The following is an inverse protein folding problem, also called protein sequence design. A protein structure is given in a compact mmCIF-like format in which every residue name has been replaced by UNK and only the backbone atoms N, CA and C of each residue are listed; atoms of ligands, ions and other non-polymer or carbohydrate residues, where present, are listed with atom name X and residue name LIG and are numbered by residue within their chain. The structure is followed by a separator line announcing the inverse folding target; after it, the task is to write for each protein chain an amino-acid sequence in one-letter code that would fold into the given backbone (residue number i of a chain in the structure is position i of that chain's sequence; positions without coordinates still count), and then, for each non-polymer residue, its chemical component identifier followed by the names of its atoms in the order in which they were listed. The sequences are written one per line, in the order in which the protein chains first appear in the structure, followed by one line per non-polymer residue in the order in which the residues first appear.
data_IF_525375985875
#
_entry.id   IF_525375985875
#
_cell.length_a   1.000
_cell.length_b   1.000
_cell.length_c   1.000
_cell.angle_alpha   90.00
_cell.angle_beta   90.00
_cell.angle_gamma   90.00
#
_symmetry.space_group_name_H-M   'P 1'
#
loop_
_entity.id
_entity.type
_entity.pdbx_description
1 polymer ?
#
# COMPACT_ATOMS: atom_id res chain seq x y z
N UNK A 1 -10.75 27.12 -34.35
CA UNK A 1 -9.27 26.47 -34.31
C UNK A 1 -8.54 27.27 -33.64
N UNK A 2 -8.14 25.96 -32.22
CA UNK A 2 -7.32 26.71 -31.53
C UNK A 2 -5.96 25.89 -31.40
N UNK A 3 -4.68 26.37 -31.73
CA UNK A 3 -3.70 25.28 -32.15
C UNK A 3 -3.52 24.47 -30.41
N UNK A 4 -3.92 23.45 -30.79
CA UNK A 4 -3.35 21.92 -29.89
C UNK A 4 -2.13 21.63 -29.90
N UNK A 5 -0.95 22.59 -30.31
CA UNK A 5 0.28 22.50 -30.00
C UNK A 5 1.50 22.54 -28.85
N UNK A 6 1.07 23.23 -27.85
CA UNK A 6 1.83 23.63 -26.76
C UNK A 6 2.24 22.77 -25.68
N UNK A 7 1.54 21.22 -25.53
CA UNK A 7 1.46 20.05 -24.71
C UNK A 7 3.17 19.73 -25.15
N UNK A 8 3.51 19.67 -26.45
CA UNK A 8 5.02 18.84 -26.77
C UNK A 8 6.15 19.72 -26.09
N UNK A 9 6.09 20.80 -25.64
CA UNK A 9 7.37 21.49 -25.20
C UNK A 9 8.04 21.44 -24.09
N UNK A 10 7.18 20.75 -23.32
CA UNK A 10 7.52 21.04 -21.70
C UNK A 10 8.20 19.61 -21.19
N UNK A 11 7.93 18.59 -22.49
CA UNK A 11 9.38 17.47 -22.08
C UNK A 11 10.47 17.99 -22.38
N UNK A 12 10.74 18.90 -22.85
CA UNK A 12 12.21 19.06 -23.52
C UNK A 12 13.21 19.73 -22.76
N UNK A 13 12.45 20.07 -20.82
CA UNK A 13 13.47 20.42 -19.97
C UNK A 13 13.45 20.18 -18.63
N UNK A 14 12.77 19.08 -18.57
CA UNK A 14 13.12 18.33 -17.15
C UNK A 14 13.94 17.02 -17.30
N UNK A 15 14.51 16.56 -16.25
CA UNK A 15 15.74 15.58 -15.97
C UNK A 15 15.15 14.33 -16.23
N UNK A 16 15.41 14.00 -17.26
CA UNK A 16 15.16 12.40 -17.71
C UNK A 16 16.20 11.54 -16.05
N UNK A 17 15.26 10.06 -16.52
CA UNK A 17 15.94 9.38 -15.67
C UNK A 17 17.16 8.95 -15.26
N UNK A 18 18.33 9.10 -16.75
CA UNK A 18 19.26 9.01 -16.88
C UNK A 18 20.40 9.64 -16.25
N UNK A 19 19.78 11.34 -15.96
CA UNK A 19 20.35 12.59 -15.81
C UNK A 19 19.49 12.42 -13.61
N UNK A 20 18.78 12.20 -13.32
CA UNK A 20 18.43 11.74 -12.25
C UNK A 20 19.41 11.10 -11.54
N UNK A 21 19.91 10.21 -12.16
CA UNK A 21 20.64 8.65 -11.48
C UNK A 21 22.09 9.08 -11.81
N UNK A 22 22.86 10.39 -12.92
CA UNK A 22 23.86 10.83 -12.98
C UNK A 22 23.94 11.54 -11.58
N UNK A 23 23.17 12.53 -11.71
CA UNK A 23 23.16 13.19 -9.77
C UNK A 23 23.04 12.49 -8.89
N UNK A 24 22.66 11.53 -8.64
CA UNK A 24 22.06 10.96 -7.31
C UNK A 24 23.76 9.68 -7.42
N UNK A 25 24.23 9.09 -8.23
CA UNK A 25 25.97 9.16 -8.06
C UNK A 25 26.66 10.27 -7.86
N UNK A 26 26.31 11.36 -8.48
CA UNK A 26 27.56 12.37 -7.93
C UNK A 26 27.50 12.51 -6.23
N UNK A 27 25.92 12.62 -5.95
CA UNK A 27 25.50 13.03 -4.25
C UNK A 27 25.91 11.75 -3.24
N UNK A 28 25.44 10.46 -3.73
CA UNK A 28 26.20 9.67 -3.18
C UNK A 28 26.76 8.64 -3.35
N UNK A 29 28.67 9.45 -3.88
CA UNK A 29 29.87 8.75 -4.18
C UNK A 29 30.06 7.84 -3.63
N UNK A 30 29.66 7.60 -1.96
CA UNK A 30 30.59 6.28 -0.88
C UNK A 30 29.57 5.39 -1.45
N UNK A 31 28.05 5.54 -2.06
CA UNK A 31 27.55 4.45 -2.28
C UNK A 31 27.86 3.68 -3.91
N UNK A 32 27.84 4.53 -4.59
CA UNK A 32 28.19 4.31 -6.14
C UNK A 32 29.96 3.90 -6.38
N UNK A 33 30.12 3.30 -5.49
CA UNK A 33 31.74 2.98 -5.48
C UNK A 33 32.92 2.87 -6.80
N UNK A 34 31.87 1.57 -7.61
CA UNK A 34 32.12 1.35 -9.20
C UNK A 34 30.65 0.62 -9.53
N UNK A 35 30.93 0.95 -10.96
CA UNK A 35 29.60 -0.17 -11.95
C UNK A 35 29.94 -1.32 -11.56
N UNK A 36 30.68 -2.07 -11.02
CA UNK A 36 30.36 -3.65 -10.57
C UNK A 36 29.98 -3.71 -9.30
N UNK A 37 30.25 -3.16 -8.65
CA UNK A 37 29.92 -3.03 -6.91
C UNK A 37 28.57 -2.56 -7.12
N UNK A 38 28.04 -1.89 -7.50
CA UNK A 38 27.04 -1.31 -7.32
C UNK A 38 25.75 -2.22 -8.13
N UNK A 39 26.06 -2.49 -9.77
CA UNK A 39 25.25 -3.53 -9.97
C UNK A 39 24.99 -4.99 -9.45
N UNK A 40 26.30 -5.18 -8.95
CA UNK A 40 26.44 -6.44 -7.77
C UNK A 40 25.34 -5.99 -6.32
N UNK A 41 25.07 -4.82 -6.13
CA UNK A 41 24.11 -4.39 -5.30
C UNK A 41 22.77 -4.04 -5.06
N UNK A 42 22.18 -3.80 -6.29
CA UNK A 42 21.50 -3.63 -6.85
C UNK A 42 20.92 -5.17 -7.67
N UNK A 43 21.32 -6.24 -7.61
CA UNK A 43 21.24 -7.48 -8.27
C UNK A 43 21.42 -6.89 -9.43
N UNK A 44 21.96 -6.36 -10.74
CA UNK A 44 21.75 -6.17 -11.87
C UNK A 44 22.69 -6.58 -12.56
N UNK A 45 22.69 -6.34 -14.12
CA UNK A 45 24.16 -6.61 -15.13
C UNK A 45 25.25 -5.25 -14.84
N UNK A 46 26.06 -5.78 -15.20
CA UNK A 46 26.92 -4.56 -15.13
C UNK A 46 26.71 -3.99 -16.48
N UNK A 47 26.67 -4.62 -17.68
CA UNK A 47 26.06 -4.33 -18.86
C UNK A 47 25.03 -2.90 -18.67
N UNK A 48 23.84 -3.39 -18.10
CA UNK A 48 22.97 -2.52 -17.33
C UNK A 48 23.07 -1.04 -17.28
N UNK A 49 23.59 -1.46 -15.81
CA UNK A 49 24.28 -0.29 -15.26
C UNK A 49 25.04 0.67 -16.20
N UNK A 50 26.10 -0.38 -17.25
CA UNK A 50 26.80 0.72 -17.78
C UNK A 50 26.11 1.80 -18.94
N UNK A 51 24.64 0.77 -19.67
CA UNK A 51 23.96 1.35 -20.38
C UNK A 51 23.28 2.95 -20.08
N UNK A 52 22.65 2.79 -18.62
CA UNK A 52 22.45 4.09 -17.58
C UNK A 52 23.36 4.87 -17.64
N UNK A 53 24.50 4.95 -17.65
CA UNK A 53 25.13 5.79 -17.49
C UNK A 53 25.62 6.86 -19.12
N UNK A 54 25.55 5.63 -20.19
CA UNK A 54 26.17 5.90 -21.20
C UNK A 54 24.91 6.89 -22.24
N UNK A 55 23.67 6.15 -21.97
CA UNK A 55 22.54 6.55 -23.05
C UNK A 55 21.58 7.39 -22.30
N UNK A 56 22.21 8.84 -22.93
CA UNK A 56 21.50 10.20 -21.69
C UNK A 56 19.75 9.94 -22.04
N UNK A 57 19.36 9.22 -23.16
CA UNK A 57 17.78 9.39 -22.63
C UNK A 57 17.55 7.66 -22.17
N UNK A 58 18.03 6.85 -21.52
CA UNK A 58 17.84 5.91 -20.49
C UNK A 58 16.77 5.93 -19.73
N UNK A 59 15.57 5.33 -20.25
CA UNK A 59 14.59 4.93 -19.16
C UNK A 59 14.90 4.16 -18.48
N UNK A 60 14.41 4.03 -17.41
CA UNK A 60 14.89 2.77 -16.50
C UNK A 60 13.12 2.15 -15.68
N UNK A 61 13.22 0.64 -16.06
CA UNK A 61 12.21 -0.20 -15.65
C UNK A 61 11.57 0.05 -14.45
N UNK A 62 10.37 -0.36 -13.86
CA UNK A 62 10.21 -0.17 -12.38
C UNK A 62 11.42 -0.78 -11.03
N UNK A 63 11.48 -1.99 -11.88
CA UNK A 63 12.44 -2.93 -10.70
C UNK A 63 13.55 -2.17 -10.54
N UNK A 64 14.03 -1.44 -11.79
CA UNK A 64 15.69 -0.85 -11.43
C UNK A 64 15.30 -0.08 -10.75
N UNK A 65 14.27 1.11 -10.75
CA UNK A 65 14.24 2.69 -9.58
C UNK A 65 14.01 2.38 -8.67
N UNK A 66 13.27 1.10 -8.51
CA UNK A 66 13.13 1.10 -6.89
C UNK A 66 14.43 0.13 -6.36
N UNK A 67 15.11 -0.72 -6.73
CA UNK A 67 16.38 -0.88 -6.61
C UNK A 67 17.24 0.21 -6.11
N UNK A 68 17.11 1.22 -7.26
CA UNK A 68 18.30 2.67 -7.07
C UNK A 68 17.86 3.37 -5.62
N UNK A 69 16.43 3.51 -5.70
CA UNK A 69 15.98 4.15 -4.45
C UNK A 69 16.34 3.88 -2.98
N UNK A 70 16.34 1.83 -3.38
CA UNK A 70 16.72 1.28 -1.78
C UNK A 70 18.26 1.47 -1.88
N UNK A 71 19.26 1.29 -2.70
CA UNK A 71 20.49 1.41 -2.81
C UNK A 71 20.71 2.62 -2.42
N UNK A 72 20.59 3.67 -2.61
CA UNK A 72 20.91 5.24 -2.15
C UNK A 72 19.98 5.36 -0.42
N UNK A 73 18.91 4.83 -0.52
CA UNK A 73 18.37 5.03 0.51
C UNK A 73 17.27 6.00 0.39
N UNK A 74 16.90 6.76 -0.88
CA UNK A 74 15.99 7.74 -1.34
C UNK A 74 14.14 6.66 -1.24
N UNK A 75 13.70 7.86 -1.37
CA UNK A 75 12.07 7.88 -1.24
C UNK A 75 12.08 7.44 -3.02
N UNK A 76 10.86 7.17 -3.52
CA UNK A 76 10.70 6.87 -5.07
C UNK A 76 9.68 8.21 -5.45
N UNK A 77 9.58 9.12 -4.48
CA UNK A 77 8.98 10.60 -5.20
C UNK A 77 9.74 11.21 -6.28
N UNK A 78 11.37 11.00 -5.93
CA UNK A 78 12.60 11.15 -6.71
C UNK A 78 12.31 10.57 -7.97
N UNK A 79 11.48 9.93 -8.58
CA UNK A 79 11.12 9.67 -9.78
C UNK A 79 10.44 10.49 -10.49
N UNK A 80 9.03 10.60 -9.81
CA UNK A 80 7.75 11.23 -9.91
C UNK A 80 7.84 12.93 -10.22
N UNK A 81 8.95 13.04 -9.38
CA UNK A 81 9.17 14.84 -9.27
C UNK A 81 9.53 14.93 -10.61
N UNK A 82 9.08 16.22 -11.25
CA UNK A 82 9.69 17.01 -12.30
C UNK A 82 10.52 17.94 -11.67
N UNK A 83 11.76 17.63 -12.17
CA UNK A 83 12.93 18.76 -11.90
C UNK A 83 13.36 19.17 -13.07
N UNK A 84 13.60 20.67 -13.30
CA UNK A 84 14.22 21.30 -14.25
C UNK A 84 15.55 21.76 -14.50
N UNK A 85 15.92 20.99 -14.12
CA UNK A 85 17.68 20.82 -14.06
C UNK A 85 18.49 19.92 -12.41
N UNK A 86 19.46 19.88 -12.75
CA UNK A 86 20.55 19.10 -11.78
C UNK A 86 20.62 20.10 -10.24
N UNK A 87 20.38 21.42 -10.09
CA UNK A 87 20.87 22.19 -9.02
C UNK A 87 19.70 22.09 -8.57
N UNK A 88 18.39 22.06 -8.69
CA UNK A 88 17.12 21.60 -7.76
C UNK A 88 16.89 20.51 -8.19
N UNK A 89 17.03 19.47 -8.33
CA UNK A 89 17.15 17.92 -7.81
C UNK A 89 18.03 17.51 -7.28
N UNK A 90 19.37 18.37 -6.86
CA UNK A 90 20.17 17.65 -5.85
C UNK A 90 20.38 18.45 -4.72
N UNK A 91 19.37 19.32 -4.71
CA UNK A 91 18.72 20.15 -3.46
C UNK A 91 17.76 19.70 -2.72
N UNK A 92 16.70 18.98 -3.96
CA UNK A 92 15.67 17.75 -3.05
C UNK A 92 16.37 16.59 -2.93
N UNK A 93 17.29 16.31 -3.62
CA UNK A 93 17.92 14.97 -2.50
C UNK A 93 18.88 15.13 -1.46
N UNK A 94 19.16 16.05 -1.02
CA UNK A 94 19.71 16.88 0.60
C UNK A 94 18.33 16.98 1.44
N UNK A 95 17.07 17.52 1.05
CA UNK A 95 15.80 17.48 1.82
C UNK A 95 15.36 16.34 2.11
N UNK A 96 15.33 14.84 1.46
CA UNK A 96 15.18 13.77 1.45
C UNK A 96 16.13 13.26 2.69
N UNK A 97 16.99 13.63 2.59
CA UNK A 97 18.54 12.52 3.56
C UNK A 97 18.26 13.72 4.97
N UNK A 98 17.83 14.57 5.10
CA UNK A 98 17.27 14.97 6.14
C UNK A 98 16.14 14.46 6.69
N UNK A 99 15.06 14.07 5.94
CA UNK A 99 14.01 13.67 6.50
C UNK A 99 14.09 12.16 6.90
N UNK A 100 15.39 11.63 6.04
CA UNK A 100 15.66 10.65 6.57
C UNK A 100 16.71 9.80 7.60
N UNK A 101 17.52 10.93 7.65
CA UNK A 101 18.19 10.69 9.16
C UNK A 101 17.78 11.45 10.40
N UNK A 102 16.36 11.67 10.59
CA UNK A 102 16.04 11.98 11.74
C UNK A 102 15.93 11.20 12.36
N UNK A 103 16.46 10.91 13.84
CA UNK A 103 16.78 10.12 14.81
C UNK A 103 15.00 9.42 15.37
N UNK A 104 15.23 8.02 15.08
CA UNK A 104 13.92 7.69 15.74
C UNK A 104 13.83 7.32 17.15
N UNK A 105 13.06 8.53 17.79
CA UNK A 105 13.10 8.85 19.35
C UNK A 105 12.31 7.79 19.78
N UNK A 106 12.35 7.13 20.33
CA UNK A 106 11.39 5.75 20.85
C UNK A 106 10.97 6.85 22.05
N UNK A 107 9.06 6.77 21.67
CA UNK A 107 8.02 7.52 22.34
C UNK A 107 7.29 6.16 23.14
N UNK A 108 8.13 5.86 24.09
CA UNK A 108 7.23 4.78 24.89
C UNK A 108 6.79 4.74 25.75
N UNK A 109 6.95 6.24 26.64
CA UNK A 109 6.55 5.87 27.84
C UNK A 109 5.39 7.55 28.17
N UNK A 110 5.40 8.34 27.13
CA UNK A 110 4.15 9.15 27.85
C UNK A 110 2.75 8.55 27.01
N UNK A 111 2.58 7.63 25.99
CA UNK A 111 1.50 7.36 25.51
C UNK A 111 0.50 6.49 26.70
N UNK A 112 1.59 5.57 27.08
CA UNK A 112 0.77 4.57 28.40
C UNK A 112 0.45 5.53 29.63
N UNK A 113 0.26 6.74 30.09
CA UNK A 113 -0.31 7.37 30.71
C UNK A 113 -1.48 7.87 30.54
N UNK A 114 -1.81 8.08 28.67
CA UNK A 114 -3.26 8.68 28.53
C UNK A 114 -4.39 7.77 28.39
N UNK A 115 -3.52 6.75 28.17
CA UNK A 115 -4.75 5.41 27.70
C UNK A 115 -5.16 4.77 29.10
N UNK A 116 -4.78 5.65 30.22
CA UNK A 116 -5.32 4.56 31.70
C UNK A 116 -6.65 5.47 31.95
N UNK A 117 -6.76 6.95 31.21
CA UNK A 117 -7.80 7.99 31.76
C UNK A 117 -9.23 7.77 31.07
N UNK A 118 -8.59 7.11 29.50
CA UNK A 118 -9.90 7.11 28.37
C UNK A 118 -10.43 5.86 28.29
N UNK A 119 -10.09 4.88 29.14
CA UNK A 119 -10.93 3.62 29.60
C UNK A 119 -12.21 3.43 29.87
N UNK A 120 -12.67 4.50 30.99
CA UNK A 120 -13.51 4.29 31.77
C UNK A 120 -14.64 4.99 30.88
N UNK A 121 -14.67 5.78 29.81
CA UNK A 121 -15.71 6.28 29.00
C UNK A 121 -15.94 5.39 27.44
N UNK A 122 -14.78 4.94 26.91
CA UNK A 122 -15.15 3.89 25.98
C UNK A 122 -15.76 3.16 25.74
N UNK A 123 -16.05 2.20 26.86
CA UNK A 123 -17.10 1.32 27.07
C UNK A 123 -18.33 1.48 26.71
N UNK A 124 -18.57 2.59 26.23
CA UNK A 124 -20.39 2.95 26.49
C UNK A 124 -20.63 3.00 24.81
N UNK A 125 -19.60 3.17 24.28
CA UNK A 125 -20.43 2.91 22.25
C UNK A 125 -19.88 1.61 21.43
N UNK A 126 -18.78 1.26 21.76
CA UNK A 126 -18.54 -0.17 21.26
C UNK A 126 -19.94 -1.53 21.46
N UNK A 127 -21.03 -0.85 22.57
CA UNK A 127 -21.72 -1.83 22.42
C UNK A 127 -23.37 -1.48 22.07
N UNK A 128 -23.50 -0.30 21.41
CA UNK A 128 -24.69 0.34 20.97
C UNK A 128 -25.51 -0.91 20.08
N UNK A 129 -26.67 -1.06 20.23
CA UNK A 129 -26.93 -1.74 19.10
C UNK A 129 -27.92 -1.16 17.62
N UNK A 130 -27.82 -1.79 17.06
CA UNK A 130 -28.57 -1.38 15.49
C UNK A 130 -29.64 -0.06 15.37
N UNK A 131 -30.39 -0.54 16.72
CA UNK A 131 -31.55 0.51 16.42
C UNK A 131 -31.14 1.54 17.62
N UNK A 132 -29.99 1.08 18.58
CA UNK A 132 -29.81 2.07 19.52
C UNK A 132 -28.76 3.42 18.57
N UNK A 133 -28.05 3.00 17.74
CA UNK A 133 -27.32 3.72 16.68
C UNK A 133 -28.20 4.80 15.90
N UNK A 134 -29.12 3.75 15.36
CA UNK A 134 -30.22 4.67 14.28
C UNK A 134 -30.84 6.13 15.47
N UNK A 135 -31.20 5.99 16.36
CA UNK A 135 -31.85 6.86 17.52
C UNK A 135 -30.74 7.93 17.38
N UNK A 136 -29.47 7.43 17.67
CA UNK A 136 -28.33 8.73 17.49
C UNK A 136 -28.04 9.05 16.88
N UNK A 137 -28.21 8.33 15.41
CA UNK A 137 -27.85 9.32 14.05
C UNK A 137 -28.88 10.02 14.08
N UNK A 138 -30.27 9.90 14.40
CA UNK A 138 -31.19 10.77 14.08
C UNK A 138 -31.27 12.28 15.51
N UNK A 139 -30.32 12.21 16.39
CA UNK A 139 -30.37 13.11 17.73
C UNK A 139 -29.13 14.29 17.03
N UNK A 140 -29.79 15.19 17.86
CA UNK A 140 -28.49 16.52 17.74
C UNK A 140 -26.72 16.24 17.82
N UNK A 141 -26.87 15.39 16.48
CA UNK A 141 -24.99 14.90 16.99
C UNK A 141 -24.49 16.20 16.68
N UNK A 142 -24.37 17.39 16.49
CA UNK A 142 -23.93 18.90 16.42
C UNK A 142 -23.61 18.96 17.50
N UNK A 143 -24.41 18.21 18.86
CA UNK A 143 -24.33 18.79 20.06
C UNK A 143 -23.44 18.13 21.00
N UNK A 144 -23.00 16.80 20.12
CA UNK A 144 -21.69 15.92 20.61
C UNK A 144 -20.48 16.73 20.80
N UNK A 145 -19.41 16.33 21.62
CA UNK A 145 -18.08 16.34 21.58
C UNK A 145 -17.47 15.63 20.73
N UNK A 146 -16.09 16.25 20.33
CA UNK A 146 -15.65 15.75 18.62
C UNK A 146 -15.23 14.35 19.28
N UNK A 147 -14.55 13.96 20.60
CA UNK A 147 -14.13 12.47 21.19
C UNK A 147 -15.82 11.71 20.74
N UNK A 148 -16.54 12.08 21.13
CA UNK A 148 -17.84 10.81 21.25
C UNK A 148 -17.77 10.60 19.68
N UNK A 149 -17.77 11.85 18.65
CA UNK A 149 -18.12 11.71 17.09
C UNK A 149 -16.96 10.73 16.60
N UNK A 150 -15.76 11.23 17.41
CA UNK A 150 -14.37 10.21 16.84
C UNK A 150 -14.65 8.42 16.87
N UNK A 151 -15.14 8.26 18.02
CA UNK A 151 -15.07 7.10 18.65
C UNK A 151 -16.28 6.09 17.80
N UNK A 152 -17.47 7.49 17.70
CA UNK A 152 -18.81 6.40 17.27
C UNK A 152 -18.36 6.60 15.59
N UNK A 153 -17.61 6.84 15.08
CA UNK A 153 -17.21 6.82 13.37
C UNK A 153 -16.47 5.56 13.30
N UNK A 154 -15.67 5.23 14.51
CA UNK A 154 -14.84 3.70 14.55
C UNK A 154 -15.95 2.37 14.51
N UNK A 155 -17.27 2.96 15.52
CA UNK A 155 -17.78 2.09 15.43
C UNK A 155 -19.09 1.18 14.50
N UNK A 156 -19.45 2.69 13.66
CA UNK A 156 -20.30 2.91 12.57
C UNK A 156 -19.33 2.06 11.48
N UNK A 157 -17.78 2.12 11.16
CA UNK A 157 -16.83 1.90 9.80
C UNK A 157 -16.92 0.41 10.30
N UNK A 158 -16.99 -0.37 11.86
CA UNK A 158 -16.92 -1.53 11.97
C UNK A 158 -18.11 -2.77 12.00
N UNK A 159 -19.45 -1.44 11.82
CA UNK A 159 -20.85 -2.32 11.20
C UNK A 159 -21.28 -2.24 9.89
N UNK A 160 -19.97 -1.58 9.09
CA UNK A 160 -20.38 -1.65 7.75
C UNK A 160 -20.58 -0.39 7.33
N UNK A 161 -20.97 0.85 8.23
CA UNK A 161 -22.19 1.81 7.46
C UNK A 161 -20.89 2.97 7.92
N UNK A 162 -20.69 2.90 6.43
CA UNK A 162 -19.30 3.88 5.80
C UNK A 162 -19.69 5.23 5.69
N UNK A 163 -20.58 5.15 4.42
CA UNK A 163 -21.14 6.51 4.20
C UNK A 163 -21.52 7.46 5.96
N UNK A 164 -22.07 7.02 6.86
CA UNK A 164 -22.39 7.49 7.80
C UNK A 164 -21.07 7.69 8.83
N UNK A 165 -19.99 6.46 8.85
CA UNK A 165 -18.85 6.87 9.43
C UNK A 165 -18.27 8.48 8.90
N UNK A 166 -18.22 8.27 7.47
CA UNK A 166 -17.85 9.54 7.09
C UNK A 166 -18.20 11.26 7.15
N UNK A 167 -20.18 10.90 7.61
CA UNK A 167 -20.85 12.14 7.44
C UNK A 167 -20.18 12.51 9.03
N UNK A 168 -20.34 11.75 10.19
CA UNK A 168 -20.06 11.86 11.52
C UNK A 168 -18.25 12.52 11.49
N UNK A 169 -17.27 11.93 10.84
CA UNK A 169 -16.05 12.12 11.23
C UNK A 169 -15.96 13.94 10.46
N UNK A 170 -16.96 14.71 9.24
CA UNK A 170 -16.93 15.40 8.96
C UNK A 170 -17.54 16.44 9.64
N UNK A 171 -18.24 15.85 10.99
CA UNK A 171 -18.93 16.98 11.75
C UNK A 171 -17.44 17.22 12.67
N UNK A 172 -16.57 16.37 12.97
CA UNK A 172 -15.53 16.62 14.10
C UNK A 172 -14.66 17.37 13.37
N UNK A 173 -14.41 18.00 12.22
CA UNK A 173 -13.67 18.61 11.10
C UNK A 173 -13.88 19.88 11.19
N UNK A 174 -15.41 20.01 10.80
CA UNK A 174 -16.22 21.63 11.07
C UNK A 174 -16.08 22.46 12.67
N UNK A 175 -16.03 21.22 13.64
CA UNK A 175 -15.96 21.84 15.06
C UNK A 175 -14.64 22.60 15.83
N UNK A 176 -14.49 23.58 15.59
CA UNK A 176 -13.49 23.66 16.83
C UNK A 176 -12.96 23.62 18.01
N UNK A 177 -12.34 22.39 18.09
CA UNK A 177 -11.63 22.07 19.60
C UNK A 177 -10.24 21.23 19.97
N UNK A 178 -9.78 21.35 20.89
CA UNK A 178 -8.67 20.83 21.84
C UNK A 178 -8.67 19.63 20.83
N UNK A 179 -9.38 18.87 21.08
CA UNK A 179 -9.18 17.34 20.49
C UNK A 179 -9.20 17.20 18.98
N UNK A 180 -9.97 17.78 18.32
CA UNK A 180 -9.51 17.85 16.68
C UNK A 180 -8.18 18.30 16.80
N UNK A 181 -7.16 19.61 17.20
CA UNK A 181 -5.54 19.90 16.98
C UNK A 181 -5.24 18.49 17.34
N UNK A 182 -5.12 18.13 18.29
CA UNK A 182 -4.04 17.05 19.27
C UNK A 182 -4.28 16.04 18.29
N UNK A 183 -5.35 15.02 18.01
CA UNK A 183 -5.55 13.91 17.25
C UNK A 183 -6.01 14.32 15.56
N UNK A 184 -5.20 15.40 15.11
CA UNK A 184 -5.59 15.93 13.57
C UNK A 184 -5.20 14.45 12.52
N UNK A 185 -3.74 14.30 12.65
CA UNK A 185 -3.13 13.04 12.05
C UNK A 185 -4.54 11.82 11.87
N UNK A 186 -4.81 11.43 13.65
CA UNK A 186 -6.26 9.99 13.75
C UNK A 186 -7.23 10.26 12.95
N UNK A 187 -7.98 11.55 13.09
CA UNK A 187 -8.86 11.56 12.35
C UNK A 187 -8.45 11.57 10.97
N UNK A 188 -7.70 12.47 10.10
CA UNK A 188 -7.22 12.22 8.63
C UNK A 188 -7.12 10.77 8.32
N UNK A 189 -5.90 10.27 8.93
CA UNK A 189 -5.86 8.20 9.02
C UNK A 189 -7.60 7.89 8.79
N UNK A 190 -8.24 8.41 9.97
CA UNK A 190 -9.45 7.64 9.72
C UNK A 190 -10.37 7.96 8.38
N UNK A 191 -10.61 9.44 8.22
CA UNK A 191 -10.89 9.86 7.11
C UNK A 191 -10.20 9.01 5.67
N UNK A 192 -9.20 8.75 5.59
CA UNK A 192 -8.42 8.22 4.47
C UNK A 192 -8.86 7.16 4.57
N UNK A 193 -9.21 5.97 5.20
CA UNK A 193 -9.95 4.50 5.29
C UNK A 193 -10.81 4.55 4.85
N UNK A 194 -12.15 5.34 5.21
CA UNK A 194 -13.34 5.45 4.76
C UNK A 194 -13.42 5.77 3.17
N UNK A 195 -12.48 6.74 2.89
CA UNK A 195 -12.51 7.20 1.53
C UNK A 195 -11.96 6.09 0.65
N UNK A 196 -11.09 5.75 1.28
CA UNK A 196 -10.97 4.33 0.05
C UNK A 196 -11.64 2.86 0.19
N UNK A 197 -12.39 2.65 0.76
CA UNK A 197 -13.53 1.83 0.68
C UNK A 197 -14.28 1.61 -0.53
N UNK A 198 -14.73 0.51 -0.64
CA UNK A 198 -15.53 0.11 -2.29
C UNK A 198 -16.92 0.87 -1.79
N UNK A 199 -17.47 1.05 -1.05
CA UNK A 199 -18.76 2.00 -1.07
C UNK A 199 -18.29 3.28 -1.22
N UNK A 200 -17.10 4.21 -1.21
CA UNK A 200 -16.71 5.70 -1.71
C UNK A 200 -15.71 5.77 -2.87
N UNK A 201 -15.16 4.72 -2.77
CA UNK A 201 -14.09 4.92 -3.87
C UNK A 201 -13.67 6.17 -4.04
N UNK A 202 -13.30 7.22 -3.24
CA UNK A 202 -12.61 8.46 -3.27
C UNK A 202 -11.56 8.05 -3.06
N UNK A 203 -10.30 7.51 -4.38
CA UNK A 203 -8.78 7.45 -3.94
C UNK A 203 -8.20 8.29 -4.12
N UNK A 204 -8.22 9.87 -4.83
CA UNK A 204 -7.86 10.70 -4.93
C UNK A 204 -7.60 11.40 -3.67
N UNK A 205 -8.77 12.12 -3.21
CA UNK A 205 -8.96 12.36 -1.87
C UNK A 205 -8.14 11.67 -0.32
N UNK A 206 -8.17 10.45 -0.69
CA UNK A 206 -7.62 9.66 0.24
C UNK A 206 -6.33 9.67 0.17
N UNK A 207 -5.43 9.36 -1.10
CA UNK A 207 -4.04 9.38 -1.71
C UNK A 207 -3.35 10.71 -0.70
N UNK A 208 -3.98 11.82 -1.34
CA UNK A 208 -3.97 13.14 -1.25
C UNK A 208 -3.56 13.07 0.47
N UNK A 209 -4.63 12.97 1.25
CA UNK A 209 -4.45 12.62 2.61
C UNK A 209 -3.42 11.67 3.21
N UNK A 210 -3.42 10.77 2.58
CA UNK A 210 -2.46 9.28 3.16
C UNK A 210 -0.59 10.13 2.79
N UNK A 211 -0.87 10.76 1.42
CA UNK A 211 0.86 11.84 0.81
C UNK A 211 0.89 12.59 2.14
N UNK A 212 -0.02 13.64 2.99
CA UNK A 212 0.59 14.43 3.92
C UNK A 212 0.86 13.83 5.29
N UNK A 213 -0.09 12.70 5.48
CA UNK A 213 0.39 11.71 7.01
C UNK A 213 1.83 11.37 6.72
N UNK A 214 2.08 10.81 5.38
CA UNK A 214 3.61 9.88 5.28
C UNK A 214 4.56 11.11 5.17
N UNK A 215 4.21 12.60 4.71
CA UNK A 215 5.46 13.42 5.05
C UNK A 215 5.14 14.20 6.60
N UNK A 216 4.40 13.42 7.20
CA UNK A 216 3.81 14.44 8.46
C UNK A 216 4.94 13.75 9.15
N UNK A 217 5.56 14.58 10.42
CA UNK A 217 6.83 13.93 10.99
C UNK A 217 6.26 12.83 11.84
N UNK A 218 7.10 12.10 11.26
CA UNK A 218 6.78 10.52 11.97
C UNK A 218 5.79 9.66 12.08
N UNK A 219 4.75 10.05 12.01
CA UNK A 219 3.48 9.24 11.76
C UNK A 219 3.41 8.34 10.76
N UNK A 220 4.16 8.04 9.93
CA UNK A 220 3.82 6.73 9.23
C UNK A 220 5.24 5.88 10.07
N UNK A 221 6.32 5.85 10.64
CA UNK A 221 6.88 5.23 11.38
C UNK A 221 6.30 4.80 12.88
N UNK A 222 4.97 5.50 13.35
CA UNK A 222 3.99 5.12 14.64
C UNK A 222 2.82 4.07 14.14
N UNK A 223 2.54 4.30 12.65
CA UNK A 223 1.26 3.68 11.83
C UNK A 223 1.41 3.12 10.35
N UNK A 224 2.43 2.35 10.67
CA UNK A 224 2.85 1.75 9.18
C UNK A 224 1.49 1.43 8.59
N UNK A 225 0.42 1.18 8.70
CA UNK A 225 -0.74 1.34 7.80
C UNK A 225 -1.39 2.28 6.68
N UNK A 226 -0.55 3.46 7.17
CA UNK A 226 -0.55 4.20 6.15
C UNK A 226 -0.16 3.84 4.92
N UNK A 227 1.01 3.56 4.85
CA UNK A 227 2.26 2.94 3.81
C UNK A 227 1.47 2.18 3.10
N UNK A 228 0.88 1.02 3.80
CA UNK A 228 0.26 -0.14 3.29
C UNK A 228 -1.54 0.24 2.45
N UNK A 229 -2.06 1.20 3.27
CA UNK A 229 -3.19 1.87 2.83
C UNK A 229 -3.09 2.97 1.22
N UNK A 230 -1.81 3.88 1.43
CA UNK A 230 -1.62 4.71 0.09
C UNK A 230 -1.13 3.62 -1.07
N UNK A 231 -0.20 2.73 -0.72
CA UNK A 231 0.18 1.96 -1.47
C UNK A 231 -1.46 1.35 -2.40
N UNK A 232 -2.08 0.41 -1.35
CA UNK A 232 -3.46 0.10 -1.78
C UNK A 232 -4.02 1.08 -2.86
N UNK A 233 -4.17 2.04 -2.39
CA UNK A 233 -4.79 3.42 -3.32
C UNK A 233 -4.34 3.42 -4.41
N UNK A 234 -2.81 3.28 -4.66
CA UNK A 234 -2.02 3.62 -5.88
C UNK A 234 -2.41 2.44 -6.95
N UNK A 235 -2.42 0.96 -6.36
CA UNK A 235 -2.76 -0.36 -6.92
C UNK A 235 -3.89 0.06 -7.80
N UNK A 236 -4.85 0.58 -6.65
CA UNK A 236 -6.41 0.59 -7.23
C UNK A 236 -6.36 1.68 -8.48
N UNK A 237 -5.98 2.49 -8.22
CA UNK A 237 -5.67 3.75 -9.10
C UNK A 237 -5.23 2.66 -10.52
N UNK A 238 -3.97 2.81 -10.23
CA UNK A 238 -3.04 2.36 -11.22
C UNK A 238 -3.41 1.11 -12.49
N UNK A 239 -4.16 0.32 -12.00
CA UNK A 239 -4.84 -0.93 -12.38
C UNK A 239 -6.46 -0.33 -12.47
N UNK A 240 -7.48 0.77 -12.47
CA UNK A 240 -8.65 1.14 -12.72
C UNK A 240 -9.36 0.46 -13.74
N UNK A 241 -8.05 0.70 -15.18
CA UNK A 241 -8.91 0.45 -16.52
C UNK A 241 -8.01 -1.21 -16.70
N UNK A 242 -8.38 -2.41 -16.73
CA UNK A 242 -8.41 -3.65 -16.02
C UNK A 242 -8.04 -4.19 -17.96
N UNK A 243 -9.30 -3.97 -18.82
CA UNK A 243 -9.23 -4.39 -19.75
C UNK A 243 -7.79 -3.96 -20.88
N UNK A 244 -6.73 -3.19 -20.51
CA UNK A 244 -5.85 -2.95 -21.46
C UNK A 244 -4.77 -2.80 -20.30
N UNK A 245 -3.31 -3.63 -20.95
CA UNK A 245 -2.02 -3.03 -20.72
C UNK A 245 -1.59 -2.39 -20.84
N UNK A 246 -2.02 -1.52 -21.93
CA UNK A 246 -1.10 -0.32 -22.41
C UNK A 246 -1.40 0.97 -21.39
N UNK A 247 -2.98 0.63 -20.58
CA UNK A 247 -3.92 1.77 -19.69
C UNK A 247 -2.82 1.91 -18.41
N UNK A 248 -2.27 0.94 -18.11
CA UNK A 248 -1.51 0.59 -16.49
C UNK A 248 -0.40 1.94 -16.31
N UNK A 249 -0.57 2.71 -15.24
CA UNK A 249 -0.24 3.53 -14.92
C UNK A 249 1.22 3.18 -14.03
N UNK A 250 2.58 2.15 -14.78
CA UNK A 250 3.44 1.90 -14.15
C UNK A 250 4.35 2.83 -12.95
N UNK A 251 4.09 4.61 -13.32
CA UNK A 251 4.60 4.91 -12.06
C UNK A 251 4.07 4.94 -10.75
N UNK A 252 3.16 4.35 -10.81
CA UNK A 252 1.75 4.14 -9.43
C UNK A 252 2.10 2.83 -9.24
N UNK A 253 2.12 2.01 -10.32
CA UNK A 253 2.94 0.83 -9.30
C UNK A 253 4.12 0.51 -8.89
N UNK A 254 5.31 1.27 -9.83
CA UNK A 254 6.31 1.34 -8.96
C UNK A 254 6.32 1.65 -7.51
N UNK A 255 5.64 2.74 -7.07
CA UNK A 255 5.32 3.74 -6.27
C UNK A 255 4.62 2.70 -5.18
N UNK A 256 3.59 1.80 -5.17
CA UNK A 256 3.07 1.00 -4.81
C UNK A 256 3.45 0.07 -4.08
N UNK A 257 5.00 -0.77 -4.81
CA UNK A 257 5.84 -1.54 -4.80
C UNK A 257 6.67 -0.69 -3.75
N UNK A 258 7.39 -0.08 -3.72
CA UNK A 258 8.56 0.83 -2.51
C UNK A 258 7.71 1.20 -1.59
N UNK A 259 6.43 1.68 -1.11
CA UNK A 259 5.54 1.84 -0.02
C UNK A 259 4.67 0.31 0.62
N UNK A 260 4.54 -0.62 -0.16
CA UNK A 260 4.41 -2.20 0.28
C UNK A 260 6.06 -2.30 1.24
N UNK A 261 7.22 -2.13 0.32
CA UNK A 261 8.29 -2.55 1.09
C UNK A 261 8.48 -2.02 2.49
N UNK A 262 8.61 -0.72 2.01
CA UNK A 262 8.98 0.30 3.77
C UNK A 262 7.48 0.21 4.62
N UNK A 263 6.35 -0.60 4.25
CA UNK A 263 5.93 -1.04 5.18
C UNK A 263 5.80 -2.22 5.79
N UNK A 264 6.28 -3.66 5.05
CA UNK A 264 7.18 -4.38 5.30
C UNK A 264 7.99 -4.86 6.35
N UNK A 265 8.94 -3.86 5.85
CA UNK A 265 9.95 -3.58 6.67
C UNK A 265 9.90 -2.79 7.74
N UNK A 266 8.49 -1.78 8.53
CA UNK A 266 8.67 -0.96 9.70
C UNK A 266 7.40 -1.92 10.56
N UNK A 267 6.89 -2.83 9.60
CA UNK A 267 5.61 -3.47 10.42
C UNK A 267 6.14 -4.34 11.51
N UNK A 268 5.51 -5.06 12.63
CA UNK A 268 5.85 -6.14 13.28
C UNK A 268 6.03 -7.82 12.57
N UNK A 269 6.81 -8.68 12.96
CA UNK A 269 6.49 -9.65 12.06
C UNK A 269 5.39 -10.56 12.02
N UNK A 270 4.17 -10.31 12.41
CA UNK A 270 2.69 -10.29 12.75
C UNK A 270 1.57 -10.33 11.50
N UNK A 271 2.26 -8.97 10.93
CA UNK A 271 1.41 -7.73 10.33
C UNK A 271 2.27 -7.99 9.33
N UNK A 272 3.40 -8.60 8.78
CA UNK A 272 3.77 -8.33 7.23
C UNK A 272 3.41 -9.27 6.29
N UNK A 273 2.48 -10.11 6.62
CA UNK A 273 1.94 -11.39 5.25
C UNK A 273 0.96 -10.20 4.60
N UNK A 274 0.46 -9.24 4.77
CA UNK A 274 -0.52 -8.28 4.11
C UNK A 274 0.38 -8.05 2.91
N UNK A 275 1.51 -6.89 3.41
CA UNK A 275 2.55 -6.20 2.54
C UNK A 275 3.04 -6.95 1.95
N UNK A 276 3.53 -8.70 2.55
CA UNK A 276 4.33 -9.31 1.38
C UNK A 276 3.46 -9.90 0.50
N UNK A 277 1.95 -10.22 0.29
CA UNK A 277 1.78 -11.16 -0.73
C UNK A 277 0.96 -9.88 -1.48
N UNK A 278 0.66 -8.81 -1.26
CA UNK A 278 0.63 -7.64 -2.12
C UNK A 278 2.11 -7.07 -2.98
N UNK A 279 3.48 -6.98 -2.01
CA UNK A 279 4.43 -7.34 -3.38
C UNK A 279 4.55 -8.40 -4.19
N UNK A 280 4.18 -9.77 -3.80
CA UNK A 280 4.43 -11.01 -4.52
C UNK A 280 3.58 -10.69 -5.90
N UNK A 281 2.47 -9.92 -5.27
CA UNK A 281 1.45 -10.10 -6.82
C UNK A 281 2.17 -8.93 -7.95
N UNK A 282 2.10 -8.01 -7.37
CA UNK A 282 2.84 -6.83 -7.81
C UNK A 282 3.92 -6.91 -8.42
N UNK A 283 5.37 -8.00 -7.80
CA UNK A 283 6.47 -8.46 -9.12
C UNK A 283 5.98 -9.17 -10.11
N UNK A 284 4.94 -10.11 -9.71
CA UNK A 284 4.57 -10.72 -11.14
C UNK A 284 4.64 -9.65 -12.05
N UNK A 285 3.07 -9.05 -11.73
CA UNK A 285 2.37 -8.10 -12.38
C UNK A 285 3.65 -7.75 -13.53
N UNK A 286 4.32 -6.72 -13.01
CA UNK A 286 5.28 -6.29 -13.72
C UNK A 286 6.02 -7.02 -14.67
N UNK A 287 6.51 -7.91 -14.02
CA UNK A 287 7.28 -8.54 -14.99
C UNK A 287 6.65 -9.03 -16.47
N UNK A 288 4.73 -9.43 -16.12
CA UNK A 288 4.20 -9.84 -17.52
C UNK A 288 3.89 -8.00 -17.96
N UNK A 289 3.80 -7.12 -17.33
CA UNK A 289 3.55 -6.36 -17.93
C UNK A 289 4.70 -5.13 -18.55
N UNK A 290 5.47 -5.16 -18.09
CA UNK A 290 7.01 -5.19 -18.83
C UNK A 290 7.78 -6.37 -19.65
N UNK A 291 6.61 -7.35 -20.23
CA UNK A 291 7.34 -8.82 -20.93
C UNK A 291 8.37 -9.03 -20.79
N UNK A 292 8.29 -9.29 -19.39
CA UNK A 292 9.69 -9.63 -18.85
C UNK A 292 9.30 -11.44 -18.55
N UNK A 293 10.02 -12.41 -18.55
CA UNK A 293 10.13 -13.51 -17.91
C UNK A 293 9.82 -13.55 -16.45
N UNK A 294 8.70 -13.91 -15.63
CA UNK A 294 8.57 -13.63 -14.37
C UNK A 294 9.50 -14.62 -13.32
N UNK A 295 10.50 -14.14 -12.99
CA UNK A 295 11.36 -15.10 -12.42
C UNK A 295 11.02 -15.11 -10.69
N UNK A 296 10.33 -16.00 -10.45
CA UNK A 296 9.95 -16.56 -9.30
C UNK A 296 11.01 -16.32 -8.21
N UNK A 297 12.05 -16.14 -8.12
CA UNK A 297 13.14 -15.90 -7.38
C UNK A 297 13.05 -14.61 -6.12
N UNK A 298 12.36 -13.74 -6.75
CA UNK A 298 11.78 -12.46 -5.81
C UNK A 298 11.35 -12.99 -4.79
N UNK A 299 9.60 -13.76 -5.15
CA UNK A 299 8.76 -14.10 -4.04
C UNK A 299 9.40 -15.72 -3.40
N UNK A 300 10.27 -16.60 -4.16
CA UNK A 300 10.48 -17.49 -3.30
C UNK A 300 11.63 -16.90 -2.03
N UNK A 301 12.27 -15.54 -2.25
CA UNK A 301 13.08 -15.10 -1.31
C UNK A 301 11.84 -13.83 -0.15
N UNK A 302 10.68 -13.33 -0.83
CA UNK A 302 10.12 -13.04 0.08
C UNK A 302 9.11 -13.62 1.07
N UNK A 303 9.25 -14.80 0.03
CA UNK A 303 7.90 -16.01 0.90
C UNK A 303 8.82 -16.48 2.07
N UNK A 304 10.14 -17.19 1.94
CA UNK A 304 10.95 -17.59 2.51
C UNK A 304 11.43 -16.78 4.06
N UNK A 305 11.62 -15.51 3.33
CA UNK A 305 11.63 -14.23 4.77
C UNK A 305 10.90 -14.65 5.75
N UNK A 306 9.55 -14.06 5.28
CA UNK A 306 8.33 -14.34 5.90
C UNK A 306 8.44 -15.14 6.54
N UNK A 307 8.43 -16.51 6.74
CA UNK A 307 7.94 -17.79 7.13
C UNK A 307 9.29 -17.79 8.26
N UNK A 308 10.26 -17.10 8.08
CA UNK A 308 10.92 -17.21 9.35
C UNK A 308 10.56 -16.52 10.63
N UNK A 309 9.75 -15.43 10.25
CA UNK A 309 9.17 -14.70 11.49
C UNK A 309 7.45 -14.87 11.67
N UNK A 310 7.07 -15.08 10.73
CA UNK A 310 5.55 -14.66 10.70
C UNK A 310 4.86 -16.63 10.76
N UNK A 311 3.93 -16.54 12.15
CA UNK A 311 3.46 -17.53 12.73
C UNK A 311 1.98 -18.06 12.28
N UNK A 312 1.81 -18.42 11.05
CA UNK A 312 0.70 -18.29 10.54
C UNK A 312 -0.75 -18.65 11.50
N UNK A 313 -1.56 -18.14 12.30
CA UNK A 313 -2.89 -18.68 12.56
C UNK A 313 -3.52 -19.04 11.65
N UNK A 314 -3.79 -20.51 11.97
CA UNK A 314 -4.63 -21.20 11.47
C UNK A 314 -5.86 -21.24 11.77
N UNK A 315 -6.74 -20.14 12.51
CA UNK A 315 -7.81 -19.90 12.39
C UNK A 315 -8.36 -18.43 11.98
N UNK A 316 -7.36 -17.68 11.42
CA UNK A 316 -7.60 -16.26 10.45
C UNK A 316 -7.23 -16.82 9.09
N UNK A 317 -8.83 -16.48 8.42
CA UNK A 317 -8.96 -16.48 6.93
C UNK A 317 -7.73 -15.62 6.13
N UNK A 318 -7.66 -14.58 6.81
CA UNK A 318 -6.62 -13.31 6.00
C UNK A 318 -5.23 -14.35 5.72
N UNK A 319 -4.69 -14.88 7.24
CA UNK A 319 -3.09 -15.48 7.43
C UNK A 319 -3.06 -16.83 6.24
N UNK A 320 -4.27 -17.73 6.29
CA UNK A 320 -4.18 -18.45 5.69
C UNK A 320 -4.47 -18.96 4.27
N UNK A 321 -5.12 -17.32 3.98
CA UNK A 321 -5.01 -17.71 2.47
C UNK A 321 -4.23 -16.86 1.87
N UNK A 322 -3.87 -15.91 2.46
CA UNK A 322 -2.06 -15.54 2.37
C UNK A 322 -0.81 -16.40 1.89
N UNK A 323 -0.90 -17.48 2.97
CA UNK A 323 -0.19 -18.65 2.66
C UNK A 323 -0.32 -19.56 1.52
N UNK A 324 -1.61 -19.57 0.97
CA UNK A 324 -2.01 -20.36 0.19
C UNK A 324 -1.23 -19.51 -1.30
N UNK A 325 -2.26 -18.01 -1.73
CA UNK A 325 -2.17 -17.37 -2.70
C UNK A 325 -0.12 -16.95 -3.02
N UNK A 326 0.42 -17.22 -1.71
CA UNK A 326 1.87 -17.44 -1.40
C UNK A 326 2.35 -18.87 -2.43
N UNK A 327 1.76 -19.80 -2.22
CA UNK A 327 1.95 -21.13 -2.45
C UNK A 327 1.51 -21.27 -4.06
N UNK A 328 0.57 -20.62 -4.54
CA UNK A 328 0.22 -20.59 -5.93
C UNK A 328 0.97 -19.76 -6.91
N UNK A 329 1.43 -18.31 -6.48
CA UNK A 329 2.09 -17.76 -6.94
C UNK A 329 3.35 -18.61 -7.03
N UNK A 330 4.02 -18.98 -6.29
CA UNK A 330 4.93 -20.26 -6.69
C UNK A 330 4.79 -21.11 -7.38
N UNK A 331 3.61 -21.69 -8.14
CA UNK A 331 3.41 -22.98 -8.65
C UNK A 331 3.24 -23.50 -7.73
N UNK A 332 2.90 -24.17 -6.78
CA UNK A 332 2.50 -25.20 -5.88
C UNK A 332 1.04 -24.95 -5.46
N UNK A 333 0.09 -24.88 -6.61
CA UNK A 333 -1.42 -24.82 -6.51
C UNK A 333 -1.92 -26.04 -5.49
N UNK A 334 -1.41 -27.11 -5.89
CA UNK A 334 -2.32 -28.48 -4.88
C UNK A 334 -1.80 -28.12 -3.47
N UNK A 335 -0.92 -27.71 -3.28
CA UNK A 335 -0.11 -27.57 -1.77
C UNK A 335 -1.47 -26.24 -1.18
N UNK A 336 -1.43 -25.29 -1.80
CA UNK A 336 -2.18 -24.37 -1.70
C UNK A 336 -3.64 -24.45 -1.57
N UNK A 337 -4.19 -25.11 -2.51
CA UNK A 337 -5.62 -25.67 -2.02
C UNK A 337 -5.95 -26.34 -0.78
N UNK A 338 -5.07 -27.63 -0.60
CA UNK A 338 -5.03 -28.51 0.44
C UNK A 338 -4.58 -27.57 2.01
N UNK A 339 -3.96 -26.60 1.85
CA UNK A 339 -3.87 -25.56 2.39
C UNK A 339 -5.71 -24.87 3.73
N UNK A 340 -5.60 -24.41 2.28
CA UNK A 340 -7.13 -23.79 2.34
C UNK A 340 -8.19 -24.99 2.54
N UNK A 341 -8.51 -25.73 2.21
CA UNK A 341 -9.64 -26.39 2.48
C UNK A 341 -9.02 -27.76 3.72
N UNK A 342 -8.10 -27.79 4.43
CA UNK A 342 -7.70 -27.85 5.65
C UNK A 342 -8.24 -26.89 6.70
N UNK A 343 -8.87 -25.38 6.48
CA UNK A 343 -9.03 -24.42 6.91
C UNK A 343 -10.97 -24.48 6.48
N UNK A 344 -11.38 -24.65 5.45
CA UNK A 344 -12.78 -23.85 5.22
C UNK A 344 -13.69 -25.68 5.70
N UNK A 345 -12.77 -26.60 5.85
CA UNK A 345 -13.41 -27.80 7.03
C UNK A 345 -13.73 -27.65 8.31
N UNK A 346 -13.14 -26.78 8.90
CA UNK A 346 -13.29 -25.72 10.20
C UNK A 346 -13.92 -24.90 10.56
N UNK A 347 -14.26 -23.72 9.73
CA UNK A 347 -13.69 -22.64 9.47
C UNK A 347 -14.87 -21.80 8.57
N UNK A 348 -15.67 -21.11 9.18
CA UNK A 348 -16.79 -20.62 7.87
C UNK A 348 -15.99 -18.95 7.25
N UNK A 349 -15.98 -18.67 6.28
CA UNK A 349 -15.21 -17.64 5.64
C UNK A 349 -16.32 -17.00 5.76
N UNK A 350 -15.97 -15.37 5.89
CA UNK A 350 -17.19 -14.06 5.79
C UNK A 350 -17.53 -14.11 4.22
N UNK A 351 -18.19 -13.28 3.86
CA UNK A 351 -18.69 -13.39 2.68
C UNK A 351 -18.03 -12.43 1.41
N UNK A 352 -17.48 -11.08 2.70
CA UNK A 352 -16.30 -9.98 2.18
C UNK A 352 -15.25 -10.51 1.84
N UNK A 353 -14.82 -11.32 2.72
CA UNK A 353 -13.36 -11.49 3.16
C UNK A 353 -13.15 -12.35 1.28
N UNK A 354 -13.64 -13.36 1.18
CA UNK A 354 -14.04 -14.07 0.40
C UNK A 354 -13.83 -13.15 -1.37
N UNK A 355 -15.09 -12.25 -0.99
CA UNK A 355 -14.93 -11.48 -2.48
C UNK A 355 -13.79 -10.69 -2.80
N UNK A 356 -12.94 -10.32 -1.80
CA UNK A 356 -11.67 -9.49 -1.49
C UNK A 356 -10.58 -10.28 -2.13
N UNK A 357 -10.43 -11.45 -1.96
CA UNK A 357 -9.75 -12.11 -2.41
C UNK A 357 -9.60 -13.11 -3.53
N UNK A 358 -11.35 -12.93 -4.12
CA UNK A 358 -11.50 -13.64 -5.68
C UNK A 358 -11.38 -12.41 -6.20
N UNK A 359 -11.58 -11.30 -5.94
CA UNK A 359 -11.40 -9.52 -6.23
C UNK A 359 -9.78 -9.62 -6.89
N UNK A 360 -8.88 -9.94 -5.77
CA UNK A 360 -7.50 -9.95 -5.98
C UNK A 360 -7.09 -10.74 -7.45
N UNK A 361 -7.21 -12.01 -7.33
CA UNK A 361 -7.24 -12.97 -7.81
C UNK A 361 -7.57 -13.00 -9.52
N UNK A 362 -8.51 -12.69 -9.45
CA UNK A 362 -9.27 -11.92 -10.95
C UNK A 362 -8.28 -11.08 -11.84
N UNK A 363 -8.04 -9.78 -10.87
CA UNK A 363 -7.50 -9.01 -11.25
C UNK A 363 -6.00 -9.80 -11.94
N UNK A 364 -5.34 -10.35 -11.10
CA UNK A 364 -3.70 -11.00 -11.45
C UNK A 364 -4.14 -12.04 -12.61
N UNK A 365 -5.06 -12.31 -12.53
CA UNK A 365 -5.65 -13.84 -13.85
C UNK A 365 -5.44 -12.64 -15.23
N UNK A 366 -6.24 -11.77 -15.18
CA UNK A 366 -6.73 -11.01 -16.19
C UNK A 366 -5.19 -10.29 -17.08
N UNK A 367 -3.98 -10.02 -15.91
CA UNK A 367 -2.65 -9.66 -16.65
C UNK A 367 -1.84 -10.96 -16.82
N UNK A 368 -1.87 -11.90 -16.39
CA UNK A 368 -0.93 -12.57 -16.33
C UNK A 368 -1.20 -13.99 -17.21
N UNK A 369 -2.82 -14.47 -16.86
CA UNK A 369 -3.39 -15.61 -17.65
C UNK A 369 -2.59 -16.93 -16.88
N UNK A 370 -2.09 -16.75 -15.60
CA UNK A 370 -1.53 -17.70 -14.50
C UNK A 370 -3.12 -19.17 -14.66
N UNK A 371 -2.31 -20.16 -14.78
CA UNK A 371 -3.26 -21.29 -14.79
C UNK A 371 -2.97 -22.10 -13.30
N UNK A 372 -1.85 -21.57 -12.43
CA UNK A 372 -2.22 -22.15 -11.51
C UNK A 372 -3.40 -21.16 -10.42
N UNK A 373 -3.39 -19.49 -10.75
CA UNK A 373 -4.32 -19.05 -10.14
C UNK A 373 -5.67 -19.06 -10.71
N UNK A 374 -5.90 -19.50 -12.02
CA UNK A 374 -7.13 -19.91 -12.40
C UNK A 374 -7.54 -20.77 -12.05
N UNK A 375 -6.70 -21.89 -11.43
CA UNK A 375 -7.18 -23.62 -11.03
C UNK A 375 -7.42 -22.93 -9.47
N UNK A 376 -6.57 -21.87 -8.94
CA UNK A 376 -7.18 -22.07 -7.83
C UNK A 376 -8.48 -20.88 -7.19
N UNK A 377 -8.38 -20.08 -8.11
CA UNK A 377 -9.83 -19.12 -8.31
C UNK A 377 -10.96 -20.40 -8.58
N UNK A 378 -10.86 -21.01 -9.39
CA UNK A 378 -12.22 -22.12 -9.51
C UNK A 378 -12.48 -22.88 -8.64
N UNK A 379 -11.33 -23.64 -7.88
CA UNK A 379 -11.47 -24.11 -6.33
C UNK A 379 -11.85 -23.31 -5.17
N UNK A 380 -11.46 -22.35 -5.35
CA UNK A 380 -12.50 -20.85 -4.31
C UNK A 380 -13.81 -21.16 -4.76
N UNK A 381 -14.31 -20.80 -5.77
CA UNK A 381 -15.85 -20.29 -6.65
C UNK A 381 -16.73 -21.29 -6.23
N UNK A 382 -16.10 -22.92 -6.49
CA UNK A 382 -16.39 -24.45 -5.97
C UNK A 382 -16.72 -24.43 -4.66
N UNK A 383 -16.13 -24.17 -4.09
CA UNK A 383 -16.07 -23.88 -2.35
C UNK A 383 -17.26 -23.56 -1.62
N UNK A 384 -17.61 -21.70 -2.54
CA UNK A 384 -18.58 -20.94 -2.15
C UNK A 384 -19.99 -21.53 -2.19
N UNK A 385 -20.13 -22.23 -3.41
CA UNK A 385 -21.55 -22.87 -3.74
C UNK A 385 -21.59 -23.98 -2.83
N UNK A 386 -20.91 -24.71 -2.48
CA UNK A 386 -20.97 -26.07 -1.51
C UNK A 386 -21.40 -25.00 0.12
N UNK A 387 -20.90 -23.83 0.58
CA UNK A 387 -20.85 -23.18 1.85
C UNK A 387 -22.17 -21.95 1.76
N UNK A 388 -22.73 -21.94 0.86
CA UNK A 388 -24.47 -21.36 0.65
C UNK A 388 -24.39 -19.93 1.21
N UNK A 389 -23.04 -19.39 0.17
CA UNK A 389 -23.09 -18.17 0.09
C UNK A 389 -23.73 -18.09 -1.28
N UNK A 390 -24.80 -17.34 -1.17
CA UNK A 390 -25.96 -16.82 -2.60
C UNK A 390 -24.74 -16.02 -3.19
N UNK A 391 -24.63 -16.71 -4.71
CA UNK A 391 -24.04 -15.47 -5.17
C UNK A 391 -23.59 -14.42 -5.09
N UNK A 392 -22.17 -14.23 -4.63
CA UNK A 392 -21.18 -12.64 -4.97
C UNK A 392 -20.71 -12.35 -6.47
#
# INVERSE_FOLDING_TARGET
MINDNEAWIEDCFMLKDSEKFKVMIKVYENIFVNKEYFANKIGMGRSTVFNWLQKENASFNTKSKTKICQAFNLLDTVWRDSFSNEKIFEKALSEYEKIISQPSIRVENTLVKLQKSTKVKQMKVDNLSKEEMQILLESELEKKSAFFLFELSKVLQQQKEINEALRVLMLIESKESTFRYTHENQIRHQKAILLSSNDIKDWDTAIHILRSLYHSTHYHLKEPEILTLLASNYKRKALVHLDRREEVDMALITSAICLYEDAYHLKADNHKYYDAINLAYLYNLVDVIEIEYADKKEIETLYAELLRVWRIDTNNWWEVCSDAEFLMLLGKVDLAILKLNSFLEKHKVEPFELAVTIRQLKLYIEFTEDQNAKAFLDYLRESVKYLNLKEI
#
